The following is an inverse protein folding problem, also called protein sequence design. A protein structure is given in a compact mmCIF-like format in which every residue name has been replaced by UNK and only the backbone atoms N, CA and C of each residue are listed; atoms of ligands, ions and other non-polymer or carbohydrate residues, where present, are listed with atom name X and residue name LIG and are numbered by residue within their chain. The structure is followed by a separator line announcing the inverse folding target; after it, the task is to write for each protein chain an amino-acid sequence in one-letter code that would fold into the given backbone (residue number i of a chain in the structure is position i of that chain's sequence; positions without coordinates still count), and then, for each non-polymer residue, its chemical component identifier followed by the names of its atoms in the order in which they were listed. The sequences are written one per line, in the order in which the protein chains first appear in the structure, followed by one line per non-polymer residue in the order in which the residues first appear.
data_IF_707890841283
#
_entry.id   IF_707890841283
#
_cell.length_a   1.000
_cell.length_b   1.000
_cell.length_c   1.000
_cell.angle_alpha   90.00
_cell.angle_beta   90.00
_cell.angle_gamma   90.00
#
_symmetry.space_group_name_H-M   'P 1'
#
loop_
_entity.id
_entity.type
_entity.pdbx_description
1 polymer ?
#
# COMPACT_ATOMS: atom_id res chain seq x y z
N UNK A 1 -13.16 -7.28 18.52
CA UNK A 1 -13.13 -5.85 18.29
C UNK A 1 -11.72 -5.03 17.36
N UNK A 2 -11.84 -4.17 16.09
CA UNK A 2 -11.44 -3.85 15.37
C UNK A 2 -10.38 -2.70 15.74
N UNK A 3 -8.81 -3.13 14.45
CA UNK A 3 -8.17 -2.20 14.65
C UNK A 3 -7.67 -1.48 13.31
N UNK A 4 -7.17 -0.41 13.30
CA UNK A 4 -6.81 0.37 12.01
C UNK A 4 -5.86 1.42 12.50
N UNK A 5 -4.94 1.81 11.13
CA UNK A 5 -4.15 2.83 11.17
C UNK A 5 -4.68 4.05 10.74
N UNK A 6 -4.55 5.90 10.97
CA UNK A 6 -5.11 6.53 10.68
C UNK A 6 -3.96 7.02 9.67
N UNK A 7 -2.67 6.33 9.35
CA UNK A 7 -1.48 6.36 8.76
C UNK A 7 -1.63 6.66 7.21
N UNK A 8 -2.28 5.90 6.47
CA UNK A 8 -2.81 5.53 5.20
C UNK A 8 -3.62 6.76 4.62
N UNK A 9 -5.04 6.06 4.62
CA UNK A 9 -6.27 6.91 3.72
C UNK A 9 -6.86 7.97 4.21
N UNK A 10 -6.06 8.25 5.48
CA UNK A 10 -7.06 9.18 6.14
C UNK A 10 -5.41 10.49 6.44
N UNK A 11 -4.52 10.11 5.92
CA UNK A 11 -2.93 11.44 6.14
C UNK A 11 -3.00 11.71 7.14
N UNK A 12 -3.10 11.01 8.57
CA UNK A 12 -2.78 11.50 9.63
C UNK A 12 -1.51 10.99 10.53
N UNK A 13 -1.59 10.52 11.69
CA UNK A 13 -1.13 9.54 11.99
C UNK A 13 -1.81 8.92 13.43
N UNK A 14 -1.17 7.44 14.16
CA UNK A 14 -1.50 6.90 15.11
C UNK A 14 -2.39 5.89 14.73
N UNK A 15 -2.87 5.07 15.50
CA UNK A 15 -4.40 4.16 15.25
C UNK A 15 -5.48 4.65 15.85
N UNK A 16 -6.67 3.60 15.71
CA UNK A 16 -7.73 3.54 16.67
C UNK A 16 -8.23 2.01 16.97
N UNK A 17 -9.04 1.67 17.82
CA UNK A 17 -9.30 0.77 17.95
C UNK A 17 -11.10 0.96 18.58
N UNK A 18 -11.70 -0.09 17.91
CA UNK A 18 -13.11 -0.01 17.92
C UNK A 18 -14.13 -1.49 18.35
N UNK A 19 -15.28 -1.59 19.40
CA UNK A 19 -15.70 -2.55 20.13
C UNK A 19 -16.25 -2.26 21.05
N UNK A 20 -16.81 -3.25 21.68
CA UNK A 20 -17.77 -3.29 23.16
C UNK A 20 -17.32 -2.14 23.55
N UNK A 21 -18.08 -1.58 24.21
CA UNK A 21 -18.04 -0.54 25.30
C UNK A 21 -16.58 -0.82 26.20
N UNK A 22 -17.02 -1.78 26.87
CA UNK A 22 -16.26 -2.28 28.19
C UNK A 22 -15.20 -2.95 27.80
N UNK A 23 -15.14 -3.32 26.27
CA UNK A 23 -13.33 -3.93 26.03
C UNK A 23 -12.41 -2.59 25.53
N UNK A 24 -13.47 -1.47 24.74
CA UNK A 24 -12.38 -0.44 24.68
C UNK A 24 -12.11 0.15 25.81
N UNK A 25 -13.14 0.63 27.02
CA UNK A 25 -12.42 1.09 28.47
C UNK A 25 -11.74 0.41 29.45
N UNK A 26 -11.50 -0.99 28.94
CA UNK A 26 -10.49 -2.09 28.97
C UNK A 26 -9.35 -1.56 28.93
N UNK A 27 -8.99 -1.19 27.50
CA UNK A 27 -7.85 -1.09 26.89
C UNK A 27 -7.15 0.60 27.66
N UNK A 28 -8.69 1.19 27.32
CA UNK A 28 -7.90 2.88 27.96
C UNK A 28 -7.34 3.01 28.91
N UNK A 29 -7.89 2.02 30.15
CA UNK A 29 -7.23 2.18 31.99
C UNK A 29 -6.08 0.90 31.56
N UNK A 30 -6.11 0.38 31.13
CA UNK A 30 -5.10 -1.11 31.39
C UNK A 30 -4.43 -1.08 29.78
N UNK A 31 -4.33 -0.13 29.05
CA UNK A 31 -3.03 -0.16 28.12
C UNK A 31 -2.01 0.97 28.31
N UNK A 32 -0.68 0.46 28.76
CA UNK A 32 0.38 0.72 29.02
C UNK A 32 0.73 2.14 27.66
N UNK A 33 0.75 1.63 26.64
CA UNK A 33 0.89 2.51 25.26
C UNK A 33 -0.07 3.58 25.73
N UNK A 34 -1.41 3.80 25.82
CA UNK A 34 -2.12 4.59 26.18
C UNK A 34 -2.40 5.03 27.32
N UNK A 35 -1.87 4.72 28.38
CA UNK A 35 -1.74 5.27 29.77
C UNK A 35 -0.22 6.47 29.59
N UNK A 36 0.33 6.26 28.95
CA UNK A 36 2.06 6.23 29.41
C UNK A 36 2.58 7.47 28.05
N UNK A 37 2.15 7.40 27.65
CA UNK A 37 2.12 8.28 26.04
C UNK A 37 1.07 9.57 25.81
N UNK A 38 1.66 10.72 25.24
CA UNK A 38 0.82 11.86 24.50
C UNK A 38 -0.14 11.95 23.93
N UNK A 39 -1.01 12.21 23.68
CA UNK A 39 -1.91 12.31 23.23
C UNK A 39 -1.67 12.47 21.34
N UNK A 40 -3.04 12.09 20.78
CA UNK A 40 -2.52 12.63 19.22
C UNK A 40 -2.76 14.30 19.37
N UNK A 41 -1.91 15.50 18.48
CA UNK A 41 -2.01 16.23 18.32
C UNK A 41 -3.51 16.46 17.62
N UNK A 42 -3.94 18.05 18.20
CA UNK A 42 -5.49 18.31 17.40
C UNK A 42 -5.24 18.70 16.33
N UNK A 43 -4.63 18.91 15.43
CA UNK A 43 -4.19 19.11 14.08
C UNK A 43 -4.94 18.04 13.78
N UNK A 44 -3.96 16.90 14.29
CA UNK A 44 -3.99 15.31 13.50
C UNK A 44 -4.95 14.72 13.26
N UNK A 45 -5.85 14.93 14.67
CA UNK A 45 -7.11 14.59 15.21
C UNK A 45 -8.20 14.89 14.10
N UNK A 46 -8.37 16.36 13.94
CA UNK A 46 -8.87 16.96 12.80
C UNK A 46 -8.78 16.32 11.62
N UNK A 47 -7.94 16.44 11.19
CA UNK A 47 -7.78 15.67 9.84
C UNK A 47 -7.90 14.61 9.45
N UNK A 48 -7.84 13.54 10.61
CA UNK A 48 -8.30 12.40 10.14
C UNK A 48 -9.75 12.37 10.34
N UNK A 49 -10.32 13.20 11.58
CA UNK A 49 -11.70 13.37 11.30
C UNK A 49 -12.23 14.35 9.82
N UNK A 50 -11.85 14.52 9.41
CA UNK A 50 -12.18 15.40 7.88
C UNK A 50 -11.64 14.28 6.76
N UNK A 51 -11.14 13.81 7.02
CA UNK A 51 -10.82 12.32 6.09
C UNK A 51 -11.82 11.60 6.37
N UNK A 52 -12.05 10.64 7.35
CA UNK A 52 -12.75 10.35 7.65
C UNK A 52 -14.36 10.61 7.41
N UNK A 53 -14.81 12.11 7.84
CA UNK A 53 -16.25 12.48 6.98
C UNK A 53 -16.35 12.66 5.26
N UNK A 54 -15.16 13.04 4.47
CA UNK A 54 -14.97 13.19 3.17
C UNK A 54 -15.12 11.39 2.43
N UNK A 55 -14.80 10.38 3.22
CA UNK A 55 -14.82 9.14 2.89
C UNK A 55 -16.64 8.86 2.88
N UNK A 56 -16.83 9.22 3.69
CA UNK A 56 -18.90 8.75 4.24
C UNK A 56 -19.62 9.65 3.62
N UNK A 57 -18.70 10.91 2.62
CA UNK A 57 -19.54 12.20 1.98
C UNK A 57 -19.81 11.70 0.97
N UNK A 58 -18.07 11.05 0.25
CA UNK A 58 -17.82 10.71 -1.40
C UNK A 58 -17.48 9.10 -1.56
N UNK A 59 -18.28 8.64 -1.39
CA UNK A 59 -18.03 6.73 -1.62
C UNK A 59 -17.81 6.72 -2.95
N UNK A 60 -18.28 7.27 -3.99
CA UNK A 60 -17.18 7.09 -5.26
C UNK A 60 -15.66 7.33 -4.96
N UNK A 61 -15.03 7.77 -4.07
CA UNK A 61 -13.94 7.26 -4.47
C UNK A 61 -13.44 5.80 -3.85
N UNK A 62 -13.80 5.88 -2.95
CA UNK A 62 -13.12 4.32 -2.75
C UNK A 62 -13.75 3.69 -4.07
N UNK A 63 -14.79 3.64 -4.38
CA UNK A 63 -15.03 2.90 -5.67
C UNK A 63 -14.20 2.73 -6.78
N UNK A 64 -13.87 4.04 -6.99
CA UNK A 64 -12.61 4.78 -7.80
C UNK A 64 -11.19 4.11 -7.76
N UNK A 65 -11.07 4.10 -6.80
CA UNK A 65 -9.82 3.52 -6.43
C UNK A 65 -9.83 1.95 -6.43
N UNK A 66 -10.67 1.21 -6.13
CA UNK A 66 -11.32 0.05 -6.00
C UNK A 66 -10.97 -0.48 -7.55
N UNK A 67 -11.82 0.58 -8.79
CA UNK A 67 -12.03 0.38 -10.14
C UNK A 67 -10.48 0.19 -10.89
N UNK A 68 -9.79 1.15 -10.39
CA UNK A 68 -8.59 1.20 -10.72
C UNK A 68 -7.35 0.21 -10.45
N UNK A 69 -7.85 -0.13 -9.11
CA UNK A 69 -6.99 -1.19 -8.28
C UNK A 69 -7.32 -2.87 -9.62
N UNK A 70 -8.22 -2.97 -9.29
CA UNK A 70 -8.78 -3.96 -10.53
C UNK A 70 -7.91 -4.05 -11.85
N UNK A 71 -7.96 -2.84 -12.71
CA UNK A 71 -7.34 -1.97 -13.66
C UNK A 71 -6.18 -2.89 -13.43
N UNK A 72 -5.19 -2.30 -12.34
CA UNK A 72 -4.15 -2.61 -12.66
C UNK A 72 -3.47 -3.91 -12.80
N UNK A 73 -4.14 -4.42 -11.54
CA UNK A 73 -3.98 -5.67 -11.30
C UNK A 73 -3.96 -6.52 -12.05
N UNK A 74 -4.99 -6.59 -13.65
CA UNK A 74 -5.21 -7.36 -14.87
C UNK A 74 -4.19 -7.19 -15.70
N UNK A 75 -3.61 -5.45 -15.65
CA UNK A 75 -2.71 -4.84 -16.82
C UNK A 75 -1.76 -5.26 -16.60
N UNK A 76 -1.03 -5.54 -15.20
CA UNK A 76 0.24 -5.69 -14.36
C UNK A 76 0.13 -7.69 -14.66
N UNK A 77 -0.48 -8.23 -14.26
CA UNK A 77 -0.84 -9.53 -14.37
C UNK A 77 -0.12 -9.89 -16.19
N UNK A 78 -1.00 -9.22 -16.57
CA UNK A 78 -0.54 -9.57 -18.44
C UNK A 78 0.60 -9.15 -19.03
N UNK A 79 0.92 -7.94 -18.37
CA UNK A 79 2.60 -7.09 -18.50
C UNK A 79 3.30 -8.07 -18.02
N UNK A 80 3.11 -9.07 -16.96
CA UNK A 80 4.30 -10.21 -16.55
C UNK A 80 4.26 -11.71 -17.07
N UNK A 81 3.30 -11.79 -17.97
CA UNK A 81 3.76 -12.93 -18.75
C UNK A 81 4.65 -13.20 -19.33
N UNK A 82 5.58 -14.85 -19.54
CA UNK A 82 6.27 -14.69 -20.25
C UNK A 82 7.74 -14.39 -18.93
N UNK A 83 7.78 -13.47 -18.49
CA UNK A 83 8.71 -12.82 -17.57
C UNK A 83 8.80 -13.39 -16.20
N UNK A 84 9.57 -13.44 -15.41
CA UNK A 84 10.01 -14.09 -13.90
C UNK A 84 9.02 -12.91 -13.27
N UNK A 85 8.74 -12.02 -13.88
CA UNK A 85 7.94 -11.52 -12.14
C UNK A 85 6.81 -11.57 -12.13
N UNK A 86 5.85 -11.67 -11.05
CA UNK A 86 4.76 -11.95 -10.78
C UNK A 86 4.05 -11.05 -9.91
N UNK A 87 2.75 -10.89 -9.57
CA UNK A 87 1.87 -10.16 -8.49
C UNK A 87 1.25 -11.03 -7.85
N UNK A 88 1.58 -10.77 -6.28
CA UNK A 88 0.77 -11.28 -4.86
C UNK A 88 -0.01 -9.88 -4.47
N UNK A 89 -1.24 -10.84 -4.36
CA UNK A 89 -2.15 -10.18 -3.55
C UNK A 89 -3.45 -10.17 -4.16
N UNK A 90 -4.58 -9.32 -3.85
CA UNK A 90 -6.00 -9.50 -4.55
C UNK A 90 -6.45 -8.33 -4.94
N UNK A 91 -7.24 -8.69 -6.70
CA UNK A 91 -7.58 -7.84 -7.38
C UNK A 91 -8.11 -6.19 -7.06
N UNK A 92 -8.88 -6.36 -6.22
CA UNK A 92 -9.18 -5.16 -5.57
C UNK A 92 -8.95 -4.18 -4.53
N UNK A 93 -6.90 -5.13 -4.20
CA UNK A 93 -6.45 -4.11 -3.10
C UNK A 93 -6.11 -3.08 -3.79
N UNK A 94 -5.70 -1.71 -3.14
CA UNK A 94 -5.13 -0.64 -3.57
C UNK A 94 -3.45 -0.89 -3.42
N UNK A 95 -2.85 -2.13 -2.85
CA UNK A 95 -1.72 -2.18 -2.68
C UNK A 95 -1.39 -3.37 -3.79
N UNK A 96 -0.16 -3.42 -4.38
CA UNK A 96 -0.10 -4.80 -5.43
C UNK A 96 1.40 -4.72 -5.18
N UNK A 97 1.56 -5.83 -4.51
CA UNK A 97 3.01 -6.55 -4.39
C UNK A 97 3.78 -7.04 -5.70
N UNK A 98 4.71 -6.53 -6.52
CA UNK A 98 5.26 -6.94 -7.65
C UNK A 98 6.86 -8.07 -6.91
N UNK A 99 6.80 -9.45 -7.18
CA UNK A 99 7.75 -10.12 -6.75
C UNK A 99 8.33 -10.70 -7.99
N UNK A 100 9.39 -11.04 -8.15
CA UNK A 100 10.38 -12.30 -8.77
C UNK A 100 10.92 -13.38 -8.24
N UNK A 101 10.53 -14.39 -9.28
CA UNK A 101 10.46 -15.79 -8.96
C UNK A 101 11.77 -16.22 -9.80
N UNK A 102 12.89 -16.34 -9.14
CA UNK A 102 14.42 -16.48 -9.72
C UNK A 102 15.49 -15.86 -8.39
N UNK A 103 16.78 -16.29 -9.10
CA UNK A 103 17.71 -15.79 -8.46
C UNK A 103 18.21 -14.54 -8.42
N UNK A 104 18.91 -13.53 -7.21
CA UNK A 104 19.42 -12.31 -6.75
C UNK A 104 17.66 -11.71 -7.30
N UNK A 105 16.71 -11.95 -6.98
CA UNK A 105 15.64 -11.28 -6.95
C UNK A 105 15.59 -9.90 -6.04
N UNK A 106 15.88 -9.83 -5.21
CA UNK A 106 16.28 -8.23 -4.30
C UNK A 106 16.76 -7.19 -5.37
N UNK A 107 17.87 -7.83 -6.07
CA UNK A 107 18.57 -7.13 -6.89
C UNK A 107 18.18 -6.22 -8.44
N UNK A 108 17.28 -7.59 -8.74
CA UNK A 108 16.27 -7.59 -10.10
C UNK A 108 15.00 -6.34 -9.67
N UNK A 109 14.33 -6.62 -8.20
CA UNK A 109 13.23 -5.47 -8.07
C UNK A 109 13.91 -4.03 -7.80
N UNK A 110 15.33 -3.97 -7.07
CA UNK A 110 15.91 -2.87 -7.18
C UNK A 110 15.86 -2.02 -8.63
N UNK A 111 16.79 -2.75 -9.47
CA UNK A 111 16.76 -2.66 -11.14
C UNK A 111 15.48 -2.30 -11.36
N UNK A 112 14.16 -2.82 -10.94
CA UNK A 112 12.42 -2.02 -11.46
C UNK A 112 12.64 -1.05 -10.93
N UNK A 113 12.82 -0.67 -9.76
CA UNK A 113 12.55 0.50 -9.05
C UNK A 113 13.31 1.77 -9.41
N UNK A 114 14.67 1.33 -9.88
CA UNK A 114 15.41 2.88 -10.45
C UNK A 114 15.11 2.59 -11.46
N UNK A 115 15.15 1.96 -12.50
CA UNK A 115 14.47 2.16 -14.17
C UNK A 115 13.26 2.58 -14.44
N UNK A 116 12.52 2.33 -13.02
CA UNK A 116 10.84 2.91 -13.17
C UNK A 116 10.93 4.55 -12.86
N UNK A 117 11.46 4.88 -12.25
CA UNK A 117 12.25 6.18 -11.76
C UNK A 117 12.92 6.74 -12.82
N UNK A 118 14.11 6.39 -13.12
CA UNK A 118 15.22 7.07 -14.28
C UNK A 118 14.51 7.25 -15.32
N UNK A 119 13.59 6.10 -15.89
CA UNK A 119 13.60 6.22 -17.16
C UNK A 119 12.10 7.04 -17.55
N UNK A 120 10.81 7.08 -16.38
CA UNK A 120 9.68 7.23 -16.89
C UNK A 120 9.33 8.16 -15.82
N UNK A 121 9.90 8.41 -14.78
CA UNK A 121 9.74 9.40 -13.67
C UNK A 121 7.85 8.50 -12.37
N UNK A 122 8.62 7.35 -12.32
CA UNK A 122 7.63 6.56 -11.43
C UNK A 122 8.44 6.04 -10.81
N UNK A 123 8.12 6.65 -9.28
CA UNK A 123 8.24 6.38 -7.97
C UNK A 123 7.38 4.70 -7.37
N UNK A 124 7.95 3.39 -7.10
CA UNK A 124 7.26 2.64 -6.03
C UNK A 124 8.22 2.44 -5.14
N UNK A 125 7.95 1.34 -4.27
CA UNK A 125 8.48 1.64 -3.03
C UNK A 125 8.88 -0.05 -2.49
N UNK A 126 10.61 -0.34 -2.32
CA UNK A 126 11.00 -2.14 -1.99
C UNK A 126 10.44 -1.96 -0.63
N UNK A 127 9.79 -3.45 -0.48
CA UNK A 127 9.64 -3.91 0.66
C UNK A 127 11.13 -4.84 1.34
N UNK A 128 11.38 -4.17 2.35
CA UNK A 128 12.92 -4.73 2.65
C UNK A 128 12.43 -5.45 3.78
N UNK A 129 13.28 -6.68 4.60
CA UNK A 129 13.07 -6.96 5.69
C UNK A 129 14.09 -7.34 5.83
N UNK A 130 14.41 -7.29 7.39
CA UNK A 130 15.75 -8.13 8.16
C UNK A 130 16.03 -9.56 8.31
N UNK A 131 16.53 -10.20 7.25
CA UNK A 131 16.26 -11.75 6.90
C UNK A 131 16.91 -12.18 8.20
N UNK A 132 17.93 -11.70 8.88
CA UNK A 132 18.25 -12.92 9.94
C UNK A 132 17.91 -12.63 11.32
N UNK A 133 16.79 -11.67 11.36
CA UNK A 133 16.34 -11.00 12.51
C UNK A 133 14.37 -11.34 12.57
N UNK A 134 14.11 -12.26 10.76
CA UNK A 134 12.95 -12.54 11.02
C UNK A 134 12.31 -13.81 11.18
N UNK A 135 11.67 -14.23 12.05
CA UNK A 135 11.00 -15.83 12.29
C UNK A 135 10.63 -16.22 11.25
N UNK A 136 9.85 -15.18 10.53
CA UNK A 136 9.34 -16.04 8.98
C UNK A 136 10.13 -15.07 7.86
N UNK A 137 10.80 -15.49 6.99
CA UNK A 137 11.27 -14.87 5.78
C UNK A 137 10.26 -14.66 5.17
N UNK A 138 10.20 -13.03 4.72
CA UNK A 138 8.80 -13.09 3.90
C UNK A 138 9.94 -12.63 2.83
N UNK A 139 9.17 -12.81 1.78
CA UNK A 139 9.19 -12.93 0.29
C UNK A 139 9.28 -11.30 -0.35
N UNK A 140 10.69 -10.92 -0.69
CA UNK A 140 10.94 -9.27 -1.03
C UNK A 140 10.18 -8.75 -2.00
N UNK A 141 9.40 -7.48 -2.01
CA UNK A 141 8.58 -7.48 -2.96
C UNK A 141 8.58 -5.52 -3.72
N UNK A 142 8.63 -5.68 -4.52
CA UNK A 142 8.60 -3.96 -4.93
C UNK A 142 6.67 -3.73 -5.01
N UNK A 143 6.31 -2.71 -3.91
CA UNK A 143 5.03 -1.89 -3.34
C UNK A 143 4.93 -1.30 -4.70
N UNK A 144 3.61 -1.27 -5.25
CA UNK A 144 3.05 -0.21 -5.91
C UNK A 144 1.09 0.07 -5.58
N UNK A 145 1.26 1.30 -5.16
CA UNK A 145 0.12 1.73 -4.73
C UNK A 145 -1.07 2.59 -5.34
N UNK A 146 -2.10 2.16 -5.39
CA UNK A 146 -3.01 2.87 -6.01
C UNK A 146 -4.11 3.61 -5.55
N UNK A 147 -4.28 4.87 -6.11
CA UNK A 147 -4.85 6.21 -5.43
C UNK A 147 -6.36 6.93 -6.22
N UNK A 148 -7.20 7.34 -5.48
CA UNK A 148 -8.39 8.23 -6.16
C UNK A 148 -8.25 8.71 -6.91
N UNK A 149 -7.56 9.81 -6.68
CA UNK A 149 -7.17 10.76 -7.69
C UNK A 149 -5.85 10.50 -8.92
N UNK A 150 -5.82 9.24 -9.17
CA UNK A 150 -5.35 8.80 -10.24
C UNK A 150 -5.61 9.06 -11.78
N UNK A 151 -5.28 9.59 -12.68
CA UNK A 151 -5.97 9.53 -13.64
C UNK A 151 -5.59 8.25 -14.72
N UNK A 152 -6.68 7.92 -15.69
CA UNK A 152 -6.73 6.99 -16.52
C UNK A 152 -5.28 6.63 -17.42
N UNK A 153 -4.77 7.99 -17.96
CA UNK A 153 -3.48 8.58 -18.29
C UNK A 153 -1.94 7.51 -17.74
N UNK A 154 -1.95 8.58 -16.56
CA UNK A 154 -1.30 7.77 -15.45
C UNK A 154 -1.02 6.42 -15.29
N UNK A 155 -2.37 6.09 -15.22
CA UNK A 155 -2.65 4.60 -15.21
C UNK A 155 -1.72 3.53 -16.08
N UNK A 156 -2.73 3.95 -17.87
CA UNK A 156 -1.77 3.25 -18.94
C UNK A 156 -0.72 3.67 -19.35
N UNK A 157 0.07 4.90 -19.02
CA UNK A 157 1.36 4.99 -18.49
C UNK A 157 2.37 4.61 -17.88
N UNK A 158 2.14 4.16 -16.47
CA UNK A 158 2.66 3.00 -16.10
C UNK A 158 2.54 1.45 -16.30
N UNK A 159 1.25 0.95 -16.66
CA UNK A 159 1.47 -0.08 -17.06
C UNK A 159 2.22 -0.23 -18.61
N UNK A 160 2.24 0.37 -19.72
CA UNK A 160 3.36 0.45 -20.67
C UNK A 160 4.58 0.36 -19.97
N UNK A 161 5.03 1.27 -19.33
CA UNK A 161 6.25 1.43 -18.66
C UNK A 161 6.79 0.26 -18.20
N UNK A 162 6.45 -0.33 -17.23
CA UNK A 162 6.64 -1.52 -16.32
C UNK A 162 6.32 -2.58 -17.50
N UNK A 163 5.84 -2.86 -18.22
CA UNK A 163 5.59 -3.95 -19.64
C UNK A 163 7.04 -3.65 -19.95
N UNK A 164 7.06 -2.63 -20.33
CA UNK A 164 8.53 -2.63 -21.03
C UNK A 164 10.16 -3.04 -20.34
N UNK A 165 10.02 -2.08 -19.32
CA UNK A 165 11.31 -2.40 -18.24
C UNK A 165 11.11 -3.64 -17.86
N UNK A 166 9.92 -4.59 -17.40
CA UNK A 166 10.10 -6.12 -17.04
C UNK A 166 10.25 -6.58 -18.05
N UNK A 167 10.18 -6.82 -19.40
CA UNK A 167 10.77 -7.34 -20.14
C UNK A 167 12.60 -7.81 -20.74
N UNK A 168 13.15 -6.55 -20.32
CA UNK A 168 14.36 -5.89 -20.36
C UNK A 168 15.08 -6.79 -18.90
N UNK A 169 14.45 -6.82 -18.36
CA UNK A 169 14.83 -7.51 -16.98
C UNK A 169 14.89 -8.67 -16.71
#
# INVERSE_FOLDING_TARGET
MVMASLENALASTGGFCVGRSYVVSHQRLSGLGYCFSASLPPLLATAASEGLRIINEEPERVRRVQRFAVTIHRGLHAAFEGTNFFLQGVEISPMKHIMYDGEEAEKKLDQLVDKLFDEDAIMITRARYLEHEEVFPIRPSARLMVQSEMTEDEIDRALISIANIVTKL
#
